data_IF_255115598553
#
_entry.id   IF_255115598553
#
_cell.length_a   1.000
_cell.length_b   1.000
_cell.length_c   1.000
_cell.angle_alpha   90.00
_cell.angle_beta   90.00
_cell.angle_gamma   90.00
#
_symmetry.space_group_name_H-M   'P 1'
#
loop_
_entity.id
_entity.type
_entity.pdbx_description
1 polymer ?
#
# COMPACT_ATOMS: atom_id res chain seq x y z
N UNK A 1 23.66 4.83 -12.53
CA UNK A 1 22.29 5.38 -13.29
C UNK A 1 21.19 4.58 -12.06
N UNK A 2 21.33 3.66 -11.31
CA UNK A 2 20.27 2.88 -10.90
C UNK A 2 19.80 3.38 -9.36
N UNK A 3 20.51 4.14 -8.36
CA UNK A 3 19.87 4.97 -7.39
C UNK A 3 19.47 5.65 -7.98
N UNK A 4 18.94 6.36 -8.81
CA UNK A 4 18.16 7.34 -9.36
C UNK A 4 17.09 6.99 -9.50
N UNK A 5 17.06 6.04 -10.67
CA UNK A 5 15.56 5.31 -11.22
C UNK A 5 14.93 4.74 -9.50
N UNK A 6 15.66 3.62 -9.08
CA UNK A 6 14.88 3.63 -7.51
C UNK A 6 13.92 4.83 -6.85
N UNK A 7 15.03 5.48 -6.64
CA UNK A 7 14.46 6.90 -5.92
C UNK A 7 13.06 7.29 -6.91
N UNK A 8 13.00 7.27 -7.63
CA UNK A 8 11.52 7.76 -8.68
C UNK A 8 10.71 6.85 -8.58
N UNK A 9 10.85 5.68 -8.53
CA UNK A 9 9.56 4.41 -8.31
C UNK A 9 8.91 4.61 -7.14
N UNK A 10 9.52 4.70 -5.91
CA UNK A 10 8.93 4.74 -4.86
C UNK A 10 8.40 5.63 -4.41
N UNK A 11 9.11 7.24 -4.86
CA UNK A 11 8.00 8.42 -5.14
C UNK A 11 6.44 8.52 -5.67
N UNK A 12 6.50 7.89 -6.75
CA UNK A 12 5.47 7.87 -7.86
C UNK A 12 5.07 6.37 -6.66
N UNK A 13 5.08 5.90 -6.53
CA UNK A 13 4.62 4.85 -5.63
C UNK A 13 3.55 5.81 -4.40
N UNK A 14 4.71 6.20 -3.66
CA UNK A 14 3.73 7.07 -2.44
C UNK A 14 2.70 8.80 -3.04
N UNK A 15 3.54 9.28 -4.27
CA UNK A 15 2.62 9.52 -4.67
C UNK A 15 0.69 9.38 -5.32
N UNK A 16 1.21 7.97 -5.72
CA UNK A 16 -0.53 7.49 -5.81
C UNK A 16 -1.06 7.08 -4.59
N UNK A 17 -0.18 6.54 -3.39
CA UNK A 17 -0.73 6.24 -2.03
C UNK A 17 -1.24 7.31 -1.48
N UNK A 18 -1.06 8.58 -1.63
CA UNK A 18 -1.98 9.89 -1.41
C UNK A 18 -2.67 10.43 -2.05
N UNK A 19 -3.07 9.68 -3.16
CA UNK A 19 -4.45 9.65 -4.11
C UNK A 19 -5.85 9.39 -3.13
N UNK A 20 -5.47 7.86 -2.10
CA UNK A 20 -6.42 7.90 -1.10
C UNK A 20 -6.69 8.88 0.08
N UNK A 21 -7.66 9.04 0.83
CA UNK A 21 -8.21 10.09 1.87
C UNK A 21 -7.37 9.70 2.83
N UNK A 22 -7.03 8.38 3.31
CA UNK A 22 -5.65 7.98 4.22
C UNK A 22 -4.41 8.02 3.21
N UNK A 23 -3.57 8.82 3.39
CA UNK A 23 -2.44 8.96 2.89
C UNK A 23 -1.36 8.43 3.52
N UNK A 24 0.04 8.75 2.79
CA UNK A 24 1.22 7.96 3.48
C UNK A 24 2.15 9.13 3.27
N UNK A 25 2.05 10.12 4.46
CA UNK A 25 3.31 11.09 4.41
C UNK A 25 4.80 10.73 4.19
N UNK A 26 5.43 11.58 3.12
CA UNK A 26 6.88 10.95 2.23
C UNK A 26 7.95 10.85 4.20
N UNK A 27 8.48 10.08 4.46
CA UNK A 27 9.64 9.87 5.24
C UNK A 27 10.59 9.14 4.68
N UNK A 28 11.66 8.98 5.62
CA UNK A 28 12.95 7.93 5.00
C UNK A 28 12.61 6.64 5.62
N UNK A 29 11.77 6.43 6.38
CA UNK A 29 10.94 5.28 7.08
C UNK A 29 10.01 4.65 6.62
N UNK A 30 8.72 5.68 5.47
CA UNK A 30 8.23 4.88 4.21
C UNK A 30 8.52 4.39 3.37
N UNK A 31 9.66 5.11 2.82
CA UNK A 31 10.69 4.69 1.69
C UNK A 31 11.10 3.07 2.04
N UNK A 32 12.20 2.86 3.28
CA UNK A 32 12.48 1.48 3.40
C UNK A 32 11.31 0.47 3.30
N UNK A 33 10.38 1.10 4.01
CA UNK A 33 8.88 0.00 4.11
C UNK A 33 8.55 -0.23 2.42
N UNK A 34 8.51 0.72 2.06
CA UNK A 34 8.04 0.42 0.56
C UNK A 34 8.98 -0.40 -0.19
N UNK A 35 10.57 -0.21 -0.04
CA UNK A 35 11.64 -0.96 -0.85
C UNK A 35 11.65 -2.62 0.28
N UNK A 36 11.33 -3.01 1.11
CA UNK A 36 10.89 -3.80 1.24
C UNK A 36 9.45 -4.76 1.09
N UNK A 37 8.52 -4.26 0.34
CA UNK A 37 7.43 -4.89 0.44
C UNK A 37 7.53 -4.76 -1.61
N UNK A 38 8.02 -3.56 -2.01
CA UNK A 38 8.18 -3.92 -3.33
C UNK A 38 9.51 -3.84 -4.35
N UNK A 39 9.89 -4.43 -5.03
CA UNK A 39 10.78 -3.91 -5.80
C UNK A 39 10.56 -2.95 -6.67
N UNK A 40 11.64 -2.57 -6.94
CA UNK A 40 11.50 -0.80 -7.84
C UNK A 40 10.71 -1.41 -9.11
N UNK A 41 10.90 -2.10 -9.76
CA UNK A 41 9.84 -2.66 -10.88
C UNK A 41 8.74 -2.84 -10.49
N UNK A 42 8.00 -3.31 -9.19
CA UNK A 42 6.76 -3.71 -9.20
C UNK A 42 6.23 -2.03 -8.51
N UNK A 43 7.18 -1.48 -7.76
CA UNK A 43 6.94 0.18 -7.38
C UNK A 43 6.32 0.81 -8.79
N UNK A 44 7.27 0.79 -9.79
CA UNK A 44 6.74 2.06 -10.80
C UNK A 44 5.54 1.01 -11.68
N UNK A 45 5.55 -0.10 -11.98
CA UNK A 45 4.23 -0.86 -11.90
C UNK A 45 2.89 -0.52 -11.07
N UNK A 46 3.02 -0.46 -9.91
CA UNK A 46 2.06 -0.59 -9.22
C UNK A 46 1.85 0.94 -9.01
N UNK A 47 2.75 1.98 -8.70
CA UNK A 47 2.00 3.33 -9.38
C UNK A 47 1.17 3.69 -10.31
N UNK A 48 1.18 3.23 -11.74
CA UNK A 48 0.30 3.34 -13.15
C UNK A 48 -1.23 2.80 -12.25
N UNK A 49 -1.69 2.15 -11.66
CA UNK A 49 -2.34 1.06 -10.98
C UNK A 49 -3.90 2.35 -10.62
N UNK A 50 -4.66 1.86 -10.90
CA UNK A 50 -5.82 2.76 -10.49
C UNK A 50 -6.17 2.49 -8.76
N UNK A 51 -6.76 3.39 -8.26
CA UNK A 51 -6.94 3.10 -6.77
C UNK A 51 -8.21 2.49 -6.29
N UNK A 52 -9.22 2.34 -7.52
CA UNK A 52 -10.44 1.82 -7.11
C UNK A 52 -9.66 0.13 -7.44
N UNK A 53 -10.56 -0.56 -7.27
CA UNK A 53 -10.41 -2.18 -8.03
C UNK A 53 -10.69 -2.23 -9.12
N UNK A 54 -9.67 -2.90 -9.88
CA UNK A 54 -9.36 -3.24 -11.42
C UNK A 54 -9.53 -4.78 -12.52
N UNK A 55 -9.42 -4.91 -13.16
CA UNK A 55 -9.37 -6.38 -13.31
C UNK A 55 -7.83 -6.03 -14.23
N UNK A 56 -7.30 -7.56 -14.63
CA UNK A 56 -6.10 -7.60 -15.35
C UNK A 56 -6.14 -6.97 -16.69
N UNK A 57 -7.27 -7.26 -17.49
CA UNK A 57 -7.21 -6.45 -18.50
C UNK A 57 -6.64 -5.02 -18.47
N UNK A 58 -7.23 -3.99 -17.53
CA UNK A 58 -7.06 -2.97 -17.21
C UNK A 58 -5.39 -2.94 -16.60
N UNK A 59 -4.82 -3.58 -16.37
CA UNK A 59 -3.59 -3.51 -15.80
C UNK A 59 -2.71 -3.53 -16.95
N UNK A 60 -2.82 -4.81 -17.85
CA UNK A 60 -2.67 -5.03 -18.90
C UNK A 60 -2.30 -3.95 -20.08
N UNK A 61 -3.36 -3.55 -20.03
CA UNK A 61 -3.34 -2.14 -20.79
C UNK A 61 -2.81 -1.02 -20.53
N UNK A 62 -2.55 -0.26 -19.08
CA UNK A 62 -1.64 0.42 -18.20
C UNK A 62 -0.57 0.17 -18.64
N UNK A 63 0.12 -1.03 -18.44
CA UNK A 63 1.78 -1.07 -18.80
C UNK A 63 1.82 -2.17 -19.63
N UNK A 64 1.16 -1.71 -21.04
CA UNK A 64 1.61 -2.30 -22.30
C UNK A 64 2.01 -3.58 -22.50
N UNK A 65 1.59 -4.80 -21.75
CA UNK A 65 1.75 -6.04 -22.12
C UNK A 65 0.51 -7.04 -21.80
N UNK A 66 0.92 -8.29 -22.13
CA UNK A 66 -0.59 -9.21 -22.59
C UNK A 66 -1.23 -9.19 -20.99
N UNK A 67 -2.33 -9.68 -21.59
CA UNK A 67 -2.80 -10.02 -19.71
C UNK A 67 -2.06 -11.48 -19.24
N UNK A 68 -1.55 -12.29 -19.89
CA UNK A 68 -1.02 -13.47 -19.37
C UNK A 68 0.25 -12.58 -18.73
N UNK A 69 0.95 -11.94 -19.06
CA UNK A 69 2.08 -11.09 -17.85
C UNK A 69 1.98 -10.24 -17.01
N UNK A 70 0.24 -9.52 -17.45
CA UNK A 70 0.09 -8.66 -16.07
C UNK A 70 -0.67 -9.88 -15.15
N UNK A 71 -0.93 -10.93 -15.23
CA UNK A 71 -1.60 -11.97 -14.12
C UNK A 71 -0.51 -12.50 -13.06
N UNK A 72 0.96 -12.67 -14.39
CA UNK A 72 2.01 -13.05 -13.30
C UNK A 72 2.21 -11.93 -12.02
N UNK A 73 2.22 -11.13 -12.31
CA UNK A 73 2.97 -9.77 -11.58
C UNK A 73 1.42 -9.49 -10.53
N UNK A 74 0.22 -9.46 -10.85
CA UNK A 74 -1.03 -8.93 -10.34
C UNK A 74 -0.78 -10.20 -9.24
N UNK A 75 -1.06 -11.74 -9.57
CA UNK A 75 -0.92 -13.10 -8.55
C UNK A 75 0.32 -12.62 -7.67
N UNK A 76 1.14 -12.59 -8.05
CA UNK A 76 2.63 -12.19 -7.52
C UNK A 76 2.37 -11.28 -5.66
N UNK A 77 2.44 -10.08 -6.22
CA UNK A 77 1.78 -9.10 -5.39
C UNK A 77 0.22 -9.37 -4.49
N UNK A 78 -0.51 -10.49 -4.52
CA UNK A 78 -1.81 -11.14 -4.18
C UNK A 78 -1.17 -11.89 -3.31
N UNK A 79 -0.28 -13.00 -3.86
CA UNK A 79 0.27 -14.14 -3.13
C UNK A 79 1.02 -13.20 -1.77
N UNK A 80 1.51 -12.54 -2.01
CA UNK A 80 2.30 -11.44 -0.87
C UNK A 80 1.69 -11.12 0.75
N UNK A 81 0.22 -10.93 0.18
CA UNK A 81 -0.90 -9.85 0.82
C UNK A 81 -0.57 -8.43 0.42
N UNK A 82 -0.27 -8.00 -0.51
CA UNK A 82 0.31 -6.54 -0.89
C UNK A 82 -1.00 -6.17 -1.92
N UNK A 83 -1.59 -6.64 -2.77
CA UNK A 83 -2.66 -6.79 -3.31
C UNK A 83 -3.95 -7.44 -2.90
N UNK A 84 -5.00 -7.14 -2.67
CA UNK A 84 -6.56 -8.06 -2.37
C UNK A 84 -6.72 -8.71 -3.80
N UNK A 85 -6.89 -9.69 -3.62
CA UNK A 85 -7.65 -10.26 -5.02
C UNK A 85 -9.35 -11.03 -4.70
N UNK A 86 -10.08 -10.66 -5.41
CA UNK A 86 -11.11 -10.43 -5.33
C UNK A 86 -12.19 -11.51 -7.03
N UNK A 87 -12.95 -12.21 -6.28
CA UNK A 87 -13.55 -12.71 -6.83
C UNK A 87 -15.13 -12.42 -7.32
N UNK A 88 -15.66 -11.90 -8.37
CA UNK A 88 -16.90 -12.12 -8.67
C UNK A 88 -17.34 -12.52 -9.91
N UNK A 89 -18.94 -12.77 -10.35
CA UNK A 89 -19.50 -13.72 -11.47
C UNK A 89 -18.73 -13.05 -12.70
N UNK A 90 -18.11 -11.67 -12.79
CA UNK A 90 -16.96 -11.21 -13.89
C UNK A 90 -15.88 -11.73 -13.77
N UNK A 91 -15.38 -12.67 -13.10
CA UNK A 91 -14.14 -13.26 -12.63
C UNK A 91 -13.40 -12.40 -11.86
N UNK A 92 -12.08 -12.56 -11.55
CA UNK A 92 -10.66 -11.94 -10.37
C UNK A 92 -10.58 -10.16 -10.80
N UNK A 93 -10.66 -9.43 -9.57
CA UNK A 93 -10.40 -8.37 -9.51
C UNK A 93 -9.24 -7.84 -8.51
N UNK A 94 -8.13 -7.04 -8.63
CA UNK A 94 -7.38 -6.96 -7.75
C UNK A 94 -7.35 -5.27 -7.29
N UNK A 95 -7.11 -4.78 -5.99
CA UNK A 95 -7.09 -3.81 -5.63
C UNK A 95 -5.74 -3.54 -4.78
N UNK A 96 -5.33 -2.66 -4.46
CA UNK A 96 -4.24 -2.08 -3.52
C UNK A 96 -4.99 -1.53 -2.15
N UNK A 97 -5.28 -2.12 -1.60
CA UNK A 97 -5.64 -1.18 -0.46
C UNK A 97 -4.84 -0.06 0.66
N UNK A 98 -5.23 1.02 1.44
CA UNK A 98 -4.49 1.95 1.79
C UNK A 98 -3.50 1.71 2.33
N UNK A 99 -2.68 2.09 2.88
CA UNK A 99 -1.20 2.11 3.57
C UNK A 99 -1.42 1.32 5.07
N UNK A 100 -2.35 1.82 5.72
CA UNK A 100 -2.96 1.14 7.25
C UNK A 100 -4.09 1.15 7.22
N UNK A 101 -4.71 0.19 8.36
CA UNK A 101 -5.34 -1.01 7.56
C UNK A 101 -5.74 -1.69 6.59
N UNK A 102 -4.52 -2.06 5.84
CA UNK A 102 -4.74 -2.29 4.84
C UNK A 102 -3.40 -2.94 4.51
N UNK A 103 -2.33 -2.75 3.32
CA UNK A 103 -1.60 -3.68 2.27
C UNK A 103 -0.30 -3.86 3.55
N UNK A 104 0.10 -3.02 4.38
CA UNK A 104 0.99 -3.37 5.13
C UNK A 104 0.90 -4.13 6.52
N UNK A 105 -0.06 -4.17 7.42
CA UNK A 105 -0.11 -4.75 8.13
C UNK A 105 -1.14 -6.34 7.49
N UNK A 106 -1.39 -6.49 6.08
CA UNK A 106 -2.30 -7.87 5.73
C UNK A 106 -0.16 -8.40 5.26
N UNK A 107 0.68 -7.59 4.91
CA UNK A 107 2.05 -8.66 4.56
C UNK A 107 2.82 -8.69 6.04
N UNK A 108 1.94 -8.08 6.92
CA UNK A 108 2.62 -8.97 8.42
C UNK A 108 2.05 -9.40 8.63
N UNK A 109 0.76 -9.82 8.49
CA UNK A 109 -0.22 -11.05 8.83
C UNK A 109 0.27 -12.17 7.60
N UNK A 110 1.07 -12.32 6.64
CA UNK A 110 1.10 -13.19 5.76
C UNK A 110 3.30 -14.01 6.22
N UNK A 111 2.61 -14.97 6.53
CA UNK A 111 3.77 -15.77 7.11
C UNK A 111 4.23 -16.02 6.14
N UNK A 112 5.81 -15.50 5.46
CA UNK A 112 6.78 -15.47 4.35
C UNK A 112 8.69 -15.55 4.91
N UNK A 113 9.18 -15.99 4.03
CA UNK A 113 10.34 -16.15 4.32
C UNK A 113 11.35 -15.15 3.72
N UNK A 114 11.15 -14.15 2.89
CA UNK A 114 11.52 -13.05 1.70
C UNK A 114 11.47 -12.03 2.14
N UNK A 115 11.06 -11.83 3.61
CA UNK A 115 11.28 -10.56 4.28
C UNK A 115 11.82 -10.80 5.46
N UNK A 116 12.32 -9.77 6.21
CA UNK A 116 12.61 -9.68 7.24
C UNK A 116 11.18 -9.16 8.07
N UNK A 117 10.70 -9.86 8.70
CA UNK A 117 8.90 -9.39 8.94
C UNK A 117 9.49 -8.80 10.85
N UNK A 118 10.25 -9.21 11.35
CA UNK A 118 10.63 -8.05 12.65
C UNK A 118 11.32 -6.71 12.00
N UNK A 119 11.96 -6.14 11.48
CA UNK A 119 12.33 -5.56 10.80
C UNK A 119 11.65 -4.40 9.86
N UNK A 120 10.47 -5.20 9.73
CA UNK A 120 9.40 -4.72 8.45
C UNK A 120 7.71 -3.94 9.84
N UNK A 121 8.26 -4.99 10.70
CA UNK A 121 7.22 -4.10 11.51
C UNK A 121 7.48 -3.12 13.00
N UNK A 122 9.09 -3.37 13.03
CA UNK A 122 9.96 -2.45 14.10
C UNK A 122 9.68 -1.00 12.61
N UNK A 123 9.78 -1.05 11.90
CA UNK A 123 9.67 0.38 11.03
C UNK A 123 8.43 0.59 10.68
N UNK A 124 7.34 -0.07 10.51
CA UNK A 124 6.01 0.06 10.87
C UNK A 124 5.59 1.01 11.92
N UNK A 125 6.08 0.42 12.99
CA UNK A 125 5.72 1.25 14.58
C UNK A 125 6.56 2.42 14.53
N UNK A 126 7.53 2.60 14.16
CA UNK A 126 8.14 3.96 13.68
C UNK A 126 7.72 4.94 12.89
N UNK A 127 7.45 4.46 11.64
CA UNK A 127 6.12 5.23 10.81
C UNK A 127 4.88 5.83 11.79
N UNK A 128 4.54 4.61 12.38
CA UNK A 128 2.93 5.41 13.24
C UNK A 128 3.00 6.36 14.29
N UNK A 129 4.04 5.78 15.21
CA UNK A 129 3.65 5.88 16.49
C UNK A 129 5.26 7.09 17.03
N UNK A 130 6.28 6.76 16.20
CA UNK A 130 7.80 7.80 15.96
C UNK A 130 7.87 9.14 16.03
N UNK A 131 6.88 9.31 14.14
CA UNK A 131 7.64 10.26 13.26
C UNK A 131 6.38 11.19 13.41
N UNK A 132 4.81 10.41 14.10
CA UNK A 132 3.83 11.51 14.40
C UNK A 132 2.96 12.35 12.84
N UNK A 133 3.87 11.82 12.05
CA UNK A 133 3.17 12.61 10.49
C UNK A 133 1.95 11.86 10.32
N UNK A 134 2.25 11.03 9.88
CA UNK A 134 1.42 9.69 9.70
C UNK A 134 0.24 10.07 10.64
N UNK A 135 -0.41 9.71 11.59
CA UNK A 135 -1.25 10.02 12.49
C UNK A 135 -1.82 11.29 12.90
N UNK A 136 -0.76 12.96 12.29
CA UNK A 136 -1.46 14.31 12.05
C UNK A 136 -1.75 14.28 11.03
N UNK A 137 -1.68 13.51 9.85
CA UNK A 137 -2.52 13.77 8.71
C UNK A 137 -3.71 13.23 8.69
N UNK A 138 -3.77 11.91 9.06
CA UNK A 138 -4.68 11.20 9.53
C UNK A 138 -6.02 11.96 10.29
N UNK A 139 -5.57 12.22 11.25
CA UNK A 139 -6.58 12.78 11.94
C UNK A 139 -6.81 14.26 12.33
N UNK A 140 -5.85 15.45 11.66
CA UNK A 140 -5.72 16.35 12.07
C UNK A 140 -5.67 17.33 10.26
N UNK A 141 -4.62 17.16 9.81
CA UNK A 141 -4.59 17.59 8.88
C UNK A 141 -5.55 17.45 7.31
N UNK A 142 -5.89 16.31 7.22
CA UNK A 142 -7.19 15.79 5.79
C UNK A 142 -8.08 16.03 6.23
N UNK A 143 -8.77 16.88 4.61
CA UNK A 143 -10.01 17.63 4.50
C UNK A 143 -10.89 16.01 4.94
N UNK A 144 -11.13 14.97 4.74
CA UNK A 144 -11.22 13.83 5.27
C UNK A 144 -10.93 12.87 6.27
N UNK A 145 -12.02 13.49 7.43
CA UNK A 145 -11.58 12.77 9.09
C UNK A 145 -12.14 11.35 8.65
N UNK A 146 -10.65 10.58 8.38
CA UNK A 146 -11.15 8.85 9.35
C UNK A 146 -11.70 8.39 10.68
N UNK A 147 -11.31 9.18 11.20
CA UNK A 147 -11.74 8.96 13.31
C UNK A 147 -12.37 10.29 13.78
N UNK A 148 -13.36 9.60 14.50
CA UNK A 148 -13.72 10.52 15.48
C UNK A 148 -14.09 9.70 16.94
N UNK A 149 -13.93 10.74 17.75
CA UNK A 149 -13.97 10.15 18.63
C UNK A 149 -15.14 10.44 19.70
N UNK A 150 -16.55 9.63 20.09
CA UNK A 150 -16.97 9.52 20.70
C UNK A 150 -17.22 10.04 22.05
N UNK A 151 -17.30 11.17 23.17
CA UNK A 151 -17.21 10.91 23.99
C UNK A 151 -18.84 10.65 24.74
N UNK A 152 -19.33 9.46 25.52
CA UNK A 152 -20.38 9.05 26.57
C UNK A 152 -20.02 9.43 27.73
N UNK A 153 -20.38 10.60 28.05
CA UNK A 153 -21.03 10.90 29.96
C UNK A 153 -21.10 9.62 30.88
N UNK A 154 -21.87 8.35 30.05
CA UNK A 154 -22.22 7.47 30.61
C UNK A 154 -20.86 6.54 30.77
N UNK A 155 -20.64 5.98 32.03
CA UNK A 155 -19.64 5.23 32.53
C UNK A 155 -20.05 3.86 32.44
N UNK A 156 -19.87 2.93 31.77
CA UNK A 156 -19.84 1.35 31.63
C UNK A 156 -19.92 0.88 32.69
N UNK A 157 -20.87 0.36 33.22
CA UNK A 157 -20.54 -0.10 34.81
C UNK A 157 -20.64 -1.63 34.56
#
# INVERSE_FOLDING_TARGET
MSHISAKNAYKSLEERLNRFPQGAPPSKTLYKILAMLFTEKEAELVAQLPIKAFRVKTAAKIWGVSESEAIKVLDRLASRAILLDLEDDKGKQYILPPPMAGFIEFALMRTRNDIDQKVLAELYYQYLNVEEDFIKDLFYSAETKLGRVFVQEEVLT
#
